data_IF_916697556723
#
_entry.id   IF_916697556723
#
_cell.length_a   1.000
_cell.length_b   1.000
_cell.length_c   1.000
_cell.angle_alpha   90.00
_cell.angle_beta   90.00
_cell.angle_gamma   90.00
#
_symmetry.space_group_name_H-M   'P 1'
#
loop_
_entity.id
_entity.type
_entity.pdbx_description
1 polymer ?
#
# COMPACT_ATOMS: atom_id res chain seq x y z
N UNK A 1 -18.27 -6.88 15.24
CA UNK A 1 -19.95 -6.73 15.23
C UNK A 1 -20.71 -7.58 15.86
N UNK A 2 -20.49 -8.68 16.18
CA UNK A 2 -21.48 -9.28 17.06
C UNK A 2 -21.08 -9.02 18.46
N UNK A 3 -19.95 -8.54 19.04
CA UNK A 3 -19.32 -8.38 20.59
C UNK A 3 -20.20 -6.65 20.27
N UNK A 4 -20.10 -5.88 19.93
CA UNK A 4 -21.02 -4.74 19.34
C UNK A 4 -21.97 -4.57 19.46
N UNK A 5 -22.96 -5.57 19.24
CA UNK A 5 -24.37 -6.16 19.07
C UNK A 5 -24.97 -6.01 20.28
N UNK A 6 -24.07 -7.09 21.06
CA UNK A 6 -24.14 -7.73 22.45
C UNK A 6 -24.23 -6.83 23.68
N UNK A 7 -23.15 -5.74 23.26
CA UNK A 7 -22.75 -4.54 24.34
C UNK A 7 -23.90 -3.41 23.98
N UNK A 8 -24.21 -3.36 23.23
CA UNK A 8 -25.59 -2.31 23.11
C UNK A 8 -26.88 -2.71 24.19
N UNK A 9 -26.99 -4.66 23.82
CA UNK A 9 -27.67 -5.12 24.62
C UNK A 9 -27.58 -4.95 25.81
N UNK A 10 -25.86 -4.90 26.90
CA UNK A 10 -25.50 -4.91 27.90
C UNK A 10 -26.45 -3.22 28.40
N UNK A 11 -26.34 -2.37 27.21
CA UNK A 11 -26.28 -1.00 27.89
C UNK A 11 -27.77 -0.50 28.27
N UNK A 12 -28.55 -1.43 27.06
CA UNK A 12 -30.20 -1.07 26.69
C UNK A 12 -30.98 -2.13 28.07
N UNK A 13 -30.04 -3.01 29.03
CA UNK A 13 -30.37 -3.82 29.94
C UNK A 13 -30.99 -5.16 29.38
N UNK A 14 -30.61 -5.38 28.78
CA UNK A 14 -31.73 -6.74 28.04
C UNK A 14 -30.88 -8.06 28.14
N UNK A 15 -29.43 -7.98 28.37
CA UNK A 15 -28.23 -8.77 28.97
C UNK A 15 -27.92 -8.24 30.05
N UNK A 16 -27.90 -8.81 31.05
CA UNK A 16 -26.17 -8.69 32.28
C UNK A 16 -24.87 -8.69 32.13
N UNK A 17 -24.50 -9.12 31.02
CA UNK A 17 -22.92 -9.01 30.28
C UNK A 17 -22.95 -9.65 28.97
N UNK A 18 -22.11 -8.97 28.67
CA UNK A 18 -21.48 -9.20 27.37
C UNK A 18 -20.74 -10.57 27.05
N UNK A 19 -21.84 -11.59 26.18
CA UNK A 19 -21.04 -12.90 26.95
C UNK A 19 -19.95 -13.59 25.95
N UNK A 20 -19.70 -12.15 24.68
CA UNK A 20 -18.46 -12.58 23.39
C UNK A 20 -16.94 -11.90 24.44
N UNK A 21 -17.07 -11.60 25.51
CA UNK A 21 -16.03 -11.43 26.56
C UNK A 21 -15.37 -12.24 26.40
N UNK A 22 -13.67 -12.26 26.16
CA UNK A 22 -13.22 -13.44 26.07
C UNK A 22 -13.07 -14.41 25.66
N UNK A 23 -13.76 -14.32 24.40
CA UNK A 23 -14.21 -15.56 23.87
C UNK A 23 -13.26 -15.65 23.09
N UNK A 24 -12.32 -14.76 22.25
CA UNK A 24 -11.01 -14.85 21.57
C UNK A 24 -10.38 -15.08 22.51
N UNK A 25 -9.77 -14.42 23.74
CA UNK A 25 -8.59 -14.96 24.20
C UNK A 25 -8.60 -16.20 24.51
N UNK A 26 -9.54 -16.82 25.00
CA UNK A 26 -9.55 -18.21 25.50
C UNK A 26 -8.95 -19.24 24.50
N UNK A 27 -9.38 -19.24 23.29
CA UNK A 27 -9.62 -19.80 21.56
C UNK A 27 -8.15 -19.52 21.30
N UNK A 28 -6.88 -18.33 21.40
CA UNK A 28 -5.95 -18.17 20.88
C UNK A 28 -5.05 -18.77 22.33
N UNK A 29 -5.45 -18.60 23.17
CA UNK A 29 -4.74 -19.45 24.70
C UNK A 29 -4.75 -20.95 24.24
N UNK A 30 -6.10 -21.71 23.17
CA UNK A 30 -6.06 -23.14 23.38
C UNK A 30 -5.22 -23.36 22.20
N UNK A 31 -5.33 -22.39 20.90
CA UNK A 31 -4.38 -22.59 19.76
C UNK A 31 -3.25 -22.28 19.96
N UNK A 32 -2.24 -21.97 21.36
CA UNK A 32 -0.82 -21.40 20.91
C UNK A 32 -0.82 -20.22 20.62
N UNK A 33 -1.76 -19.37 20.05
CA UNK A 33 -1.51 -18.18 19.15
C UNK A 33 -0.71 -17.36 19.33
N UNK A 34 0.55 -17.36 18.72
CA UNK A 34 1.75 -16.07 18.37
C UNK A 34 1.14 -15.43 17.98
N UNK A 35 1.17 -13.90 18.56
CA UNK A 35 0.96 -12.68 18.07
C UNK A 35 2.02 -12.09 16.89
N UNK A 36 1.65 -12.52 16.00
CA UNK A 36 2.97 -11.94 15.26
C UNK A 36 2.95 -10.50 15.23
N UNK A 37 4.34 -9.82 15.95
CA UNK A 37 4.95 -9.03 16.49
C UNK A 37 4.78 -8.11 14.92
N UNK A 38 4.45 -7.28 14.44
CA UNK A 38 5.12 -6.62 13.41
C UNK A 38 5.51 -5.33 13.94
N UNK A 39 6.62 -5.41 13.72
CA UNK A 39 7.33 -4.28 14.07
C UNK A 39 7.92 -3.37 12.92
N UNK A 40 7.90 -1.82 12.57
CA UNK A 40 8.51 -1.12 11.96
C UNK A 40 9.71 -1.53 11.63
N UNK A 41 10.59 -0.94 10.88
CA UNK A 41 12.17 -0.82 10.05
C UNK A 41 12.60 -0.64 10.41
N UNK A 42 13.77 -0.29 11.68
CA UNK A 42 14.91 0.42 12.31
C UNK A 42 15.40 1.08 10.65
N UNK A 43 16.11 2.46 11.74
CA UNK A 43 16.88 2.94 10.60
C UNK A 43 18.18 2.43 9.51
N UNK A 44 18.86 1.68 10.37
CA UNK A 44 19.45 0.82 9.62
C UNK A 44 18.96 -0.52 8.75
N UNK A 45 17.81 -0.46 8.88
CA UNK A 45 17.72 -1.88 8.39
C UNK A 45 16.79 -1.23 6.74
N UNK A 46 16.35 0.12 7.33
CA UNK A 46 16.14 1.09 6.26
C UNK A 46 16.72 1.37 4.74
N UNK A 47 17.92 2.37 5.60
CA UNK A 47 19.06 1.92 4.73
C UNK A 47 19.67 0.91 4.55
N UNK A 48 20.01 -0.56 4.62
CA UNK A 48 20.44 -1.36 3.94
C UNK A 48 19.44 -1.96 2.94
N UNK A 49 18.09 -2.02 3.31
CA UNK A 49 16.85 -2.21 1.83
C UNK A 49 17.24 -0.94 0.98
N UNK A 50 17.25 0.01 1.08
CA UNK A 50 17.28 1.54 0.48
C UNK A 50 18.82 0.83 -0.69
N UNK A 51 19.83 0.89 0.39
CA UNK A 51 20.79 0.75 -0.68
C UNK A 51 21.18 -0.65 -1.52
N UNK A 52 20.09 -1.78 -0.97
CA UNK A 52 20.53 -3.11 -1.90
C UNK A 52 19.31 -2.72 -2.99
N UNK A 53 18.34 -2.23 -3.42
CA UNK A 53 17.74 -1.44 -3.74
C UNK A 53 18.42 -0.40 -5.21
N UNK A 54 19.18 0.29 -4.84
CA UNK A 54 19.57 1.40 -5.24
C UNK A 54 20.84 0.62 -6.97
N UNK A 55 21.54 -0.45 -6.32
CA UNK A 55 22.36 -1.32 -7.23
C UNK A 55 21.39 -1.38 -8.81
N UNK A 56 21.89 -0.36 -9.37
CA UNK A 56 21.31 -0.08 -10.91
C UNK A 56 21.58 -1.58 -12.22
N UNK A 57 22.38 -2.15 -11.55
CA UNK A 57 22.41 -3.73 -12.14
C UNK A 57 21.69 -4.83 -11.34
N UNK A 58 20.61 -4.30 -10.28
CA UNK A 58 19.86 -5.55 -9.63
C UNK A 58 19.18 -5.56 -10.50
N UNK A 59 18.45 -6.56 -10.69
CA UNK A 59 16.87 -6.96 -10.90
C UNK A 59 15.74 -6.56 -10.32
N UNK A 60 16.49 -5.71 -8.98
CA UNK A 60 15.08 -5.07 -7.99
C UNK A 60 15.21 -3.65 -7.76
N UNK A 61 16.42 -2.98 -8.96
CA UNK A 61 16.28 -1.30 -9.27
C UNK A 61 15.22 -0.46 -10.10
N UNK A 62 14.25 -1.38 -10.53
CA UNK A 62 13.08 -0.73 -11.32
C UNK A 62 12.13 -0.70 -9.73
N UNK A 63 12.27 -1.17 -8.24
CA UNK A 63 11.30 -0.95 -7.05
C UNK A 63 11.69 -0.20 -6.71
N UNK A 64 12.82 0.96 -6.47
CA UNK A 64 13.65 1.96 -6.23
C UNK A 64 12.57 2.73 -6.02
N UNK A 65 11.99 3.40 -6.81
CA UNK A 65 11.42 4.63 -7.28
C UNK A 65 9.69 4.26 -6.10
N UNK A 66 9.37 3.26 -6.27
CA UNK A 66 7.81 2.69 -5.58
C UNK A 66 8.49 2.79 -3.65
N UNK A 67 9.16 1.84 -3.48
CA UNK A 67 9.65 1.79 -2.59
C UNK A 67 10.45 3.12 -1.34
N UNK A 68 11.32 3.86 -2.38
CA UNK A 68 11.21 5.38 -1.71
C UNK A 68 10.13 6.30 -1.46
N UNK A 69 9.00 6.34 -2.46
CA UNK A 69 8.24 7.49 -2.45
C UNK A 69 7.14 6.76 -1.21
N UNK A 70 6.81 5.00 -1.02
CA UNK A 70 5.97 4.32 0.34
C UNK A 70 6.74 4.89 1.44
N UNK A 71 8.45 4.83 2.07
CA UNK A 71 9.04 5.22 3.26
C UNK A 71 9.11 6.75 3.19
N UNK A 72 9.07 7.42 2.24
CA UNK A 72 9.25 9.01 1.81
C UNK A 72 7.94 9.44 2.65
N UNK A 73 6.93 9.10 2.16
CA UNK A 73 5.84 9.39 2.58
C UNK A 73 4.54 8.91 3.28
N UNK A 74 4.66 7.47 3.96
CA UNK A 74 3.85 7.07 4.71
C UNK A 74 2.47 6.47 3.99
N UNK A 75 2.71 6.68 2.80
CA UNK A 75 0.89 6.64 2.27
C UNK A 75 0.87 5.39 2.14
N UNK A 76 -0.61 4.72 2.20
CA UNK A 76 -1.12 3.38 2.33
C UNK A 76 -0.75 2.75 1.04
N UNK A 77 -0.67 1.38 0.74
CA UNK A 77 -0.11 0.52 -0.83
C UNK A 77 -1.45 0.87 -1.68
N UNK A 78 -2.52 1.19 -1.77
CA UNK A 78 -3.26 1.66 -2.33
C UNK A 78 -3.55 3.01 -2.80
N UNK A 79 -3.07 4.04 -1.89
CA UNK A 79 -2.93 5.37 -2.63
C UNK A 79 -1.86 5.25 -3.46
N UNK A 80 -0.61 4.26 -2.99
CA UNK A 80 0.46 4.62 -3.84
C UNK A 80 0.31 3.87 -4.99
N UNK A 81 -0.48 2.75 -5.31
CA UNK A 81 -0.28 1.83 -6.39
C UNK A 81 -1.34 2.84 -7.24
N UNK A 82 -2.54 3.56 -6.62
CA UNK A 82 -3.62 4.29 -7.32
C UNK A 82 -3.24 6.07 -7.83
N UNK A 83 -1.69 5.70 -7.23
CA UNK A 83 -1.69 7.15 -7.49
C UNK A 83 -0.99 7.69 -9.36
N UNK A 84 -1.50 8.95 -9.81
CA UNK A 84 -1.10 9.23 -11.30
C UNK A 84 -0.53 10.41 -11.24
N UNK A 85 0.13 10.64 -12.53
CA UNK A 85 1.03 11.87 -12.96
C UNK A 85 0.06 12.94 -12.58
N UNK A 86 -1.54 12.77 -12.77
CA UNK A 86 -1.86 13.77 -12.56
C UNK A 86 -1.92 14.23 -11.07
N UNK A 87 -2.01 13.46 -10.37
CA UNK A 87 -2.22 13.62 -8.85
C UNK A 87 -0.47 14.25 -7.93
N UNK A 88 0.07 14.90 -8.80
CA UNK A 88 1.89 14.81 -8.04
C UNK A 88 2.16 16.36 -9.08
N UNK A 89 2.33 17.57 -8.41
CA UNK A 89 3.22 18.42 -8.80
C UNK A 89 4.58 18.70 -8.24
N UNK A 90 5.42 18.18 -9.43
CA UNK A 90 6.95 18.27 -9.33
C UNK A 90 7.72 19.66 -9.40
N UNK A 91 6.88 20.75 -9.30
CA UNK A 91 7.45 22.11 -9.31
C UNK A 91 6.97 22.63 -7.61
N UNK A 92 5.43 22.69 -7.79
CA UNK A 92 5.56 23.09 -6.33
C UNK A 92 6.26 21.84 -4.70
N UNK A 93 6.42 20.49 -5.56
CA UNK A 93 6.92 19.42 -4.85
C UNK A 93 5.51 18.96 -3.61
N UNK A 94 4.07 18.70 -4.12
CA UNK A 94 2.73 18.04 -3.42
C UNK A 94 2.95 17.35 -4.02
N UNK A 95 1.68 16.59 -3.25
CA UNK A 95 1.36 15.00 -3.84
C UNK A 95 -0.59 15.15 -3.21
N UNK A 96 -1.03 14.85 -4.27
CA UNK A 96 -2.43 15.31 -4.08
C UNK A 96 -3.10 13.54 -3.53
N UNK A 97 -3.46 13.16 -2.55
CA UNK A 97 -4.03 12.01 -1.98
C UNK A 97 -5.42 12.00 -1.88
N UNK A 98 -6.20 11.31 -2.50
CA UNK A 98 -7.31 11.89 -3.45
C UNK A 98 -8.40 10.82 -3.04
N UNK A 99 -7.76 9.86 -3.31
CA UNK A 99 -8.64 8.08 -3.79
C UNK A 99 -7.52 7.29 -3.70
N UNK A 100 -7.80 6.05 -3.55
CA UNK A 100 -7.02 4.38 -3.44
C UNK A 100 -7.63 3.51 -4.63
N UNK A 101 -6.36 2.60 -4.56
CA UNK A 101 -7.18 1.64 -6.02
C UNK A 101 -6.86 0.42 -4.86
N UNK A 102 -7.99 -0.35 -5.29
CA UNK A 102 -7.98 -1.82 -4.33
C UNK A 102 -8.57 -2.61 -5.38
N UNK A 103 -7.77 -4.04 -5.02
CA UNK A 103 -8.23 -5.35 -5.86
C UNK A 103 -8.76 -5.70 -4.87
N UNK A 104 -10.10 -6.91 -5.22
CA UNK A 104 -10.44 -7.63 -3.95
C UNK A 104 -11.47 -8.32 -5.36
N UNK A 105 -12.15 -9.84 -4.80
CA UNK A 105 -12.98 -10.42 -5.25
C UNK A 105 -14.60 -9.48 -5.00
N UNK A 106 -15.22 -9.62 -5.92
CA UNK A 106 -16.01 -8.72 -6.27
C UNK A 106 -17.17 -10.48 -5.87
N UNK A 107 -18.44 -9.61 -5.32
CA UNK A 107 -19.77 -10.79 -5.96
C UNK A 107 -20.23 -11.50 -6.82
N UNK A 108 -20.09 -10.49 -8.09
CA UNK A 108 -20.34 -11.06 -9.27
C UNK A 108 -19.59 -11.95 -9.82
N UNK A 109 -19.82 -12.39 -11.02
CA UNK A 109 -19.11 -13.28 -11.78
C UNK A 109 -17.47 -12.88 -12.54
N UNK A 110 -17.46 -11.62 -12.52
CA UNK A 110 -16.82 -11.49 -13.04
C UNK A 110 -15.26 -11.33 -12.37
N UNK A 111 -15.22 -12.03 -11.16
CA UNK A 111 -14.23 -12.31 -9.94
C UNK A 111 -13.22 -11.10 -9.28
N UNK A 112 -11.97 -11.25 -9.33
CA UNK A 112 -11.30 -10.10 -9.22
C UNK A 112 -10.93 -9.05 -10.04
N UNK A 113 -11.10 -7.79 -9.78
CA UNK A 113 -10.60 -6.41 -10.47
C UNK A 113 -10.58 -5.71 -9.83
N UNK A 114 -10.67 -4.38 -10.63
CA UNK A 114 -9.46 -2.97 -9.73
C UNK A 114 -11.13 -2.05 -9.45
N UNK A 115 -10.74 -1.00 -8.70
CA UNK A 115 -12.48 -0.47 -8.42
C UNK A 115 -10.77 1.26 -7.59
N UNK A 116 -11.48 2.01 -7.87
CA UNK A 116 -11.21 3.25 -6.92
C UNK A 116 -12.20 3.91 -6.13
N UNK A 117 -11.92 3.52 -5.07
CA UNK A 117 -12.55 4.24 -3.96
C UNK A 117 -12.06 5.76 -3.24
N UNK A 118 -13.45 6.13 -2.90
CA UNK A 118 -13.13 7.43 -2.52
C UNK A 118 -12.64 7.65 -0.65
N UNK A 119 -11.89 8.71 -0.11
CA UNK A 119 -11.41 8.44 0.87
C UNK A 119 -12.52 8.35 2.36
N UNK A 120 -12.86 7.29 3.23
CA UNK A 120 -14.15 7.26 3.87
C UNK A 120 -14.19 8.37 4.83
N UNK A 121 -13.38 9.32 4.81
CA UNK A 121 -13.53 10.38 5.40
C UNK A 121 -12.85 11.30 4.98
N UNK A 122 -13.47 12.77 5.25
CA UNK A 122 -12.44 13.94 4.49
C UNK A 122 -10.75 14.41 5.22
N UNK A 123 -10.05 13.87 5.92
CA UNK A 123 -8.92 13.52 6.69
C UNK A 123 -8.25 12.59 5.53
N UNK A 124 -9.09 11.71 5.27
CA UNK A 124 -8.08 10.76 4.06
C UNK A 124 -7.75 11.47 2.54
N UNK A 125 -8.93 12.66 2.35
CA UNK A 125 -7.84 13.76 1.17
C UNK A 125 -7.02 14.68 1.83
N UNK A 126 -5.85 14.63 1.53
CA UNK A 126 -4.86 15.36 2.04
C UNK A 126 -3.84 15.45 1.24
N UNK A 127 -2.91 16.47 1.09
CA UNK A 127 -1.76 17.16 0.77
C UNK A 127 -0.66 16.84 1.19
N UNK A 128 0.05 15.71 0.68
CA UNK A 128 1.69 15.51 1.25
C UNK A 128 3.01 16.03 0.53
N UNK A 129 3.87 17.04 1.07
CA UNK A 129 5.06 17.73 0.85
C UNK A 129 6.10 16.66 0.49
N UNK A 130 6.54 16.98 -0.73
CA UNK A 130 7.70 15.47 -0.82
C UNK A 130 8.88 16.40 -0.22
N UNK A 131 10.06 15.10 -0.20
CA UNK A 131 11.10 15.51 0.35
C UNK A 131 12.15 15.41 -0.84
N UNK A 132 13.13 15.88 -0.97
CA UNK A 132 14.24 15.79 -2.65
C UNK A 132 14.51 14.33 -2.83
N UNK A 133 14.03 13.34 -2.57
CA UNK A 133 14.30 11.76 -2.43
C UNK A 133 12.86 11.56 -3.01
N UNK A 134 11.75 11.84 -2.74
CA UNK A 134 10.78 11.06 -3.35
C UNK A 134 10.65 11.94 -4.46
N UNK A 135 10.99 13.50 -4.46
CA UNK A 135 10.66 14.15 -5.63
C UNK A 135 11.80 13.54 -6.72
N UNK A 136 13.03 12.58 -6.81
CA UNK A 136 14.30 12.24 -7.64
C UNK A 136 13.36 10.88 -7.60
N UNK A 137 12.58 9.93 -6.65
CA UNK A 137 12.14 8.92 -7.21
C UNK A 137 11.03 8.90 -8.36
N UNK A 138 10.05 10.30 -8.35
CA UNK A 138 9.36 10.29 -9.09
C UNK A 138 9.85 10.74 -10.92
N UNK A 139 10.84 11.44 -10.29
CA UNK A 139 11.78 12.18 -11.80
C UNK A 139 12.51 10.62 -12.36
N UNK A 140 13.28 9.16 -11.09
CA UNK A 140 13.70 8.51 -11.69
C UNK A 140 12.44 7.52 -12.36
N UNK A 141 11.89 7.46 -11.75
CA UNK A 141 10.15 6.41 -12.44
C UNK A 141 9.89 6.73 -13.82
N UNK A 142 9.70 7.88 -14.33
CA UNK A 142 9.40 8.92 -15.10
C UNK A 142 10.64 8.62 -16.53
N UNK A 143 11.95 8.71 -16.08
CA UNK A 143 13.20 8.25 -16.78
C UNK A 143 13.31 6.57 -17.49
N UNK A 144 12.86 5.90 -16.29
CA UNK A 144 12.62 4.40 -16.34
C UNK A 144 11.50 4.49 -17.66
N UNK A 145 10.28 4.32 -17.09
CA UNK A 145 9.24 4.29 -17.74
C UNK A 145 9.76 4.83 -19.37
N UNK A 146 10.24 6.24 -19.89
CA UNK A 146 10.31 7.12 -21.20
C UNK A 146 11.23 6.49 -21.56
N UNK A 147 12.31 5.85 -20.88
CA UNK A 147 13.69 4.46 -21.52
C UNK A 147 12.88 3.35 -22.09
N UNK A 148 12.07 2.85 -21.36
CA UNK A 148 12.20 1.54 -21.57
C UNK A 148 10.16 1.58 -22.51
N UNK A 149 10.45 2.55 -22.95
CA UNK A 149 8.65 2.97 -23.65
C UNK A 149 7.37 2.69 -22.73
N UNK A 150 6.79 2.70 -21.62
CA UNK A 150 6.29 1.98 -21.00
C UNK A 150 5.17 3.57 -20.18
N UNK A 151 4.01 3.10 -20.78
CA UNK A 151 2.67 3.95 -20.42
C UNK A 151 1.37 3.29 -19.71
N UNK A 152 1.24 4.11 -18.55
CA UNK A 152 -0.42 3.43 -18.16
C UNK A 152 -1.05 3.10 -19.32
N UNK A 153 -1.68 1.80 -19.45
CA UNK A 153 -2.94 1.52 -20.41
C UNK A 153 -4.02 1.65 -20.06
N UNK A 154 -4.16 1.61 -18.93
CA UNK A 154 -5.69 0.77 -18.10
C UNK A 154 -6.24 2.45 -17.89
N UNK A 155 -7.61 2.09 -17.85
CA UNK A 155 -8.69 3.45 -17.43
C UNK A 155 -9.35 2.47 -16.19
N UNK A 156 -9.45 3.07 -15.18
CA UNK A 156 -10.44 2.13 -13.51
C UNK A 156 -11.34 3.20 -13.57
N UNK A 157 -12.59 3.01 -13.60
CA UNK A 157 -13.41 4.05 -12.70
C UNK A 157 -13.27 5.49 -13.49
N UNK A 158 -13.18 5.95 -15.03
CA UNK A 158 -12.37 7.47 -14.95
C UNK A 158 -11.04 7.77 -14.95
N UNK A 159 -10.50 7.03 -13.94
CA UNK A 159 -9.16 7.28 -13.48
C UNK A 159 -7.86 6.53 -14.02
N UNK A 160 -6.77 7.64 -15.04
CA UNK A 160 -6.10 6.88 -16.00
C UNK A 160 -4.66 7.31 -15.43
N UNK A 161 -3.31 6.97 -16.28
CA UNK A 161 -2.33 8.04 -16.42
C UNK A 161 -1.78 7.49 -15.15
N UNK A 162 -1.63 6.37 -14.40
CA UNK A 162 -1.08 5.81 -13.24
C UNK A 162 0.35 5.26 -13.33
N UNK A 163 0.90 6.42 -12.38
CA UNK A 163 2.44 5.96 -11.97
C UNK A 163 3.11 4.66 -11.95
N UNK A 164 2.73 4.16 -10.69
CA UNK A 164 3.28 2.51 -10.60
C UNK A 164 2.81 1.75 -11.20
N UNK A 165 3.28 1.57 -13.01
CA UNK A 165 2.46 0.49 -14.02
C UNK A 165 3.92 -0.71 -13.79
N UNK A 166 3.17 -2.52 -14.48
CA UNK A 166 3.78 -2.76 -14.55
C UNK A 166 4.68 -2.95 -16.32
N UNK A 167 5.83 -3.92 -16.58
CA UNK A 167 6.16 -3.65 -17.61
C UNK A 167 5.26 -3.67 -19.25
N UNK A 168 3.66 -4.07 -18.69
CA UNK A 168 2.95 -3.90 -20.00
C UNK A 168 1.89 -3.06 -19.70
N UNK A 169 2.24 -1.78 -18.85
CA UNK A 169 1.47 -0.85 -18.49
C UNK A 169 0.15 -1.35 -17.72
N UNK A 170 0.26 -2.18 -16.89
CA UNK A 170 -1.16 -2.20 -15.97
C UNK A 170 -0.80 -1.82 -14.74
N UNK A 171 -1.79 -1.38 -14.00
CA UNK A 171 -1.35 -0.83 -12.23
C UNK A 171 -0.92 -2.54 -11.70
N UNK A 172 -0.86 -1.98 -10.61
CA UNK A 172 0.54 -3.23 -9.55
C UNK A 172 -0.96 -3.08 -8.43
N UNK A 173 -1.42 -4.03 -7.87
CA UNK A 173 -1.74 -4.53 -6.22
C UNK A 173 -0.95 -5.11 -5.36
N UNK A 174 -1.60 -4.44 -3.80
CA UNK A 174 -0.95 -5.11 -2.96
C UNK A 174 -0.15 -6.21 -2.82
N UNK A 175 -1.06 -7.32 -3.46
CA UNK A 175 -0.22 -8.95 -3.09
C UNK A 175 0.94 -9.20 -4.13
N UNK A 176 1.23 -7.96 -5.51
CA UNK A 176 2.37 -7.63 -6.38
C UNK A 176 3.76 -7.30 -5.59
N UNK A 177 3.42 -6.18 -4.82
CA UNK A 177 4.42 -5.45 -3.71
C UNK A 177 4.23 -6.46 -2.68
N UNK A 178 3.55 -6.46 -1.97
CA UNK A 178 4.40 -8.07 -0.77
C UNK A 178 4.98 -9.12 -1.49
N UNK A 179 4.79 -9.44 -2.44
CA UNK A 179 5.50 -10.88 -3.58
C UNK A 179 6.96 -10.19 -3.26
N UNK A 180 7.22 -9.02 -4.14
CA UNK A 180 8.39 -7.97 -4.19
C UNK A 180 9.15 -7.78 -2.97
N UNK A 181 8.61 -7.30 -2.28
CA UNK A 181 9.02 -6.62 -0.79
C UNK A 181 9.67 -8.18 -0.25
N UNK A 182 8.87 -9.12 -0.24
CA UNK A 182 9.34 -10.73 0.71
C UNK A 182 10.60 -11.09 0.02
N UNK A 183 10.60 -11.08 -1.36
CA UNK A 183 11.60 -11.88 -1.81
C UNK A 183 12.65 -10.89 -2.49
N UNK A 184 12.66 -8.99 -2.03
CA UNK A 184 13.70 -8.58 -2.08
C UNK A 184 15.09 -8.43 -0.64
N UNK A 185 13.59 -8.76 0.51
CA UNK A 185 13.90 -8.80 1.53
C UNK A 185 14.60 -10.39 2.19
N UNK A 186 14.30 -11.18 1.85
CA UNK A 186 15.16 -12.63 1.34
C UNK A 186 16.77 -12.55 0.94
N UNK A 187 16.56 -11.74 -0.47
CA UNK A 187 17.67 -12.00 -1.46
C UNK A 187 18.88 -10.51 -0.63
N UNK A 188 18.29 -9.77 -0.08
CA UNK A 188 18.97 -8.65 1.02
C UNK A 188 19.80 -9.27 2.11
N UNK A 189 18.87 -10.49 2.85
CA UNK A 189 19.98 -11.24 3.95
C UNK A 189 20.72 -12.13 3.60
N UNK A 190 20.21 -13.05 2.30
CA UNK A 190 21.48 -13.84 1.93
C UNK A 190 22.76 -13.04 1.33
N UNK A 191 23.22 -11.96 1.37
CA UNK A 191 24.39 -11.28 1.28
C UNK A 191 24.73 -10.46 2.54
#
# INVERSE_FOLDING_TARGET
MIHQILQLAVEDNYIRRNISDNLLKELKSSHHYEDSHRRALTLPEQELFMEFLSKENSQYYHWLPIFTVMLGTGMRVGEITGLRWNDIDLKSGIIDVNHTLVYYKHRDENGCYFDIHSPKTKAGVRQIPMTEEVKNAFLLEKKMQDLAGIQSKVTIDGYHNFIFVNRFGNVQNQGTLNRALRRIIRDCNDK
#
